data_IF_807154738574
#
_entry.id   IF_807154738574
#
_cell.length_a   1.000
_cell.length_b   1.000
_cell.length_c   1.000
_cell.angle_alpha   90.00
_cell.angle_beta   90.00
_cell.angle_gamma   90.00
#
_symmetry.space_group_name_H-M   'P 1'
#
loop_
_entity.id
_entity.type
_entity.pdbx_description
1 polymer ?
#
# COMPACT_ATOMS: atom_id res chain seq x y z
N UNK A 1 -20.96 22.08 -47.45
CA UNK A 1 -20.29 21.35 -47.12
C UNK A 1 -19.19 22.50 -46.47
N UNK A 2 -19.20 21.06 -45.27
CA UNK A 2 -18.34 22.03 -43.83
C UNK A 2 -16.93 20.68 -44.08
N UNK A 3 -16.25 21.88 -44.42
CA UNK A 3 -14.40 21.34 -43.90
C UNK A 3 -14.24 20.71 -42.39
N UNK A 4 -14.05 19.63 -42.80
CA UNK A 4 -13.59 18.59 -41.75
C UNK A 4 -12.20 19.17 -41.54
N UNK A 5 -11.98 20.11 -40.31
CA UNK A 5 -10.47 20.40 -40.23
C UNK A 5 -10.17 19.10 -39.71
N UNK A 6 -9.25 18.54 -39.88
CA UNK A 6 -8.52 17.48 -39.53
C UNK A 6 -7.44 18.06 -38.90
N UNK A 7 -7.65 17.42 -37.19
CA UNK A 7 -6.54 17.51 -36.26
C UNK A 7 -5.14 17.74 -36.69
N UNK A 8 -4.38 18.26 -36.80
CA UNK A 8 -3.09 18.41 -36.83
C UNK A 8 -2.55 17.21 -36.14
N UNK A 9 -1.91 15.73 -36.19
CA UNK A 9 -1.31 15.07 -35.57
C UNK A 9 -0.72 15.54 -34.80
N UNK A 10 -0.66 15.73 -33.42
CA UNK A 10 0.37 16.02 -32.15
C UNK A 10 1.42 14.88 -32.24
N UNK A 11 2.39 15.44 -32.94
CA UNK A 11 3.44 14.05 -33.37
C UNK A 11 4.42 14.47 -32.72
N UNK A 12 5.51 13.47 -31.91
CA UNK A 12 7.32 13.52 -31.11
C UNK A 12 7.85 13.75 -32.43
N UNK A 13 8.48 15.47 -32.46
CA UNK A 13 9.40 15.68 -33.33
C UNK A 13 9.01 15.24 -34.85
N UNK A 14 7.51 15.53 -35.20
CA UNK A 14 7.38 14.55 -36.35
C UNK A 14 6.60 13.66 -36.69
N UNK A 15 5.97 13.26 -36.06
CA UNK A 15 6.07 11.97 -36.17
C UNK A 15 4.09 11.25 -35.57
N UNK A 16 3.53 10.24 -36.01
CA UNK A 16 2.29 10.34 -35.52
C UNK A 16 2.40 9.12 -33.78
N UNK A 17 1.58 9.42 -32.95
CA UNK A 17 2.23 9.17 -31.54
C UNK A 17 1.58 7.59 -31.73
N UNK A 18 2.30 6.57 -31.59
CA UNK A 18 1.96 5.20 -31.90
C UNK A 18 0.97 4.75 -31.05
N UNK A 19 1.02 5.22 -29.68
CA UNK A 19 -0.22 4.68 -28.80
C UNK A 19 -1.82 5.78 -29.00
N UNK A 20 -1.51 7.02 -29.16
CA UNK A 20 -2.95 7.74 -29.28
C UNK A 20 -3.23 8.45 -28.16
N UNK A 21 -2.05 8.02 -27.12
CA UNK A 21 -2.59 8.57 -25.49
C UNK A 21 -1.77 9.94 -25.43
N UNK A 22 -1.83 10.14 -24.18
CA UNK A 22 -1.21 11.63 -23.94
C UNK A 22 0.34 10.79 -23.19
N UNK A 23 1.39 11.31 -23.56
CA UNK A 23 2.36 11.68 -22.75
C UNK A 23 2.51 11.05 -21.28
N UNK A 24 1.54 11.80 -20.33
CA UNK A 24 1.76 11.71 -18.70
C UNK A 24 0.55 10.54 -18.40
N UNK A 25 -0.08 10.29 -19.45
CA UNK A 25 -0.43 8.53 -19.15
C UNK A 25 0.63 7.48 -19.66
N UNK A 26 0.86 7.58 -20.49
CA UNK A 26 2.04 6.62 -20.67
C UNK A 26 3.22 6.54 -19.88
N UNK A 27 3.85 7.64 -19.46
CA UNK A 27 4.40 8.03 -18.46
C UNK A 27 4.07 7.07 -16.94
N UNK A 28 3.11 7.19 -16.45
CA UNK A 28 2.27 6.88 -15.29
C UNK A 28 2.58 5.27 -15.60
N UNK A 29 2.05 4.39 -17.00
CA UNK A 29 1.77 3.39 -17.13
C UNK A 29 3.42 2.64 -17.14
N UNK A 30 4.66 3.12 -17.46
CA UNK A 30 5.77 2.75 -17.26
C UNK A 30 6.26 3.00 -16.28
N UNK A 31 5.62 3.76 -15.20
CA UNK A 31 6.05 4.14 -13.31
C UNK A 31 5.30 2.94 -12.92
N UNK A 32 4.00 2.46 -13.00
CA UNK A 32 2.84 1.40 -12.23
C UNK A 32 3.47 0.22 -12.82
N UNK A 33 4.16 -0.29 -14.12
CA UNK A 33 4.78 -1.15 -14.21
C UNK A 33 6.11 -1.23 -13.45
N UNK A 34 7.31 -0.40 -13.26
CA UNK A 34 8.99 -0.46 -13.11
C UNK A 34 8.74 -0.61 -11.42
N UNK A 35 7.42 -0.29 -10.90
CA UNK A 35 7.26 -0.46 -9.64
C UNK A 35 6.58 -2.22 -9.29
N UNK A 36 5.34 -2.06 -9.87
CA UNK A 36 5.29 -3.52 -10.17
C UNK A 36 6.30 -4.31 -9.93
N UNK A 37 7.17 -4.55 -10.78
CA UNK A 37 8.05 -5.26 -10.93
C UNK A 37 9.15 -5.18 -9.13
N UNK A 38 9.13 -4.09 -8.77
CA UNK A 38 9.63 -4.06 -7.64
C UNK A 38 9.27 -4.82 -6.03
N UNK A 39 7.91 -4.73 -6.43
CA UNK A 39 6.88 -5.43 -5.56
C UNK A 39 7.24 -6.55 -5.42
N UNK A 40 7.38 -7.62 -6.48
CA UNK A 40 7.29 -8.52 -7.31
C UNK A 40 8.48 -8.57 -6.62
N UNK A 41 9.63 -8.47 -7.21
CA UNK A 41 11.13 -9.25 -6.42
C UNK A 41 10.96 -9.12 -4.89
N UNK A 42 10.56 -7.90 -4.28
CA UNK A 42 9.97 -8.19 -2.47
C UNK A 42 9.50 -9.25 -2.44
N UNK A 43 7.76 -9.89 -2.75
CA UNK A 43 7.31 -10.90 -2.51
C UNK A 43 7.46 -12.28 -2.94
N UNK A 44 8.75 -11.82 -4.21
CA UNK A 44 9.39 -13.37 -4.07
C UNK A 44 10.26 -13.88 -3.64
N UNK A 45 11.36 -12.62 -3.16
CA UNK A 45 11.65 -13.22 -2.02
C UNK A 45 11.61 -13.30 -0.52
N UNK A 46 10.37 -12.87 -0.57
CA UNK A 46 9.54 -13.39 0.86
C UNK A 46 9.27 -14.70 0.85
N UNK A 47 8.95 -14.97 -0.75
CA UNK A 47 8.12 -16.67 -0.61
C UNK A 47 9.49 -17.55 -0.78
N UNK A 48 10.59 -17.01 -1.23
CA UNK A 48 11.72 -18.26 -1.10
C UNK A 48 12.28 -17.87 0.60
N UNK A 49 12.37 -17.09 1.47
CA UNK A 49 12.99 -17.35 2.49
C UNK A 49 11.80 -18.00 3.46
N UNK A 50 10.46 -17.79 3.28
CA UNK A 50 9.40 -18.86 4.07
C UNK A 50 9.46 -19.97 3.46
N UNK A 51 9.75 -20.60 2.40
CA UNK A 51 9.92 -21.68 1.89
C UNK A 51 11.19 -22.22 2.42
N UNK A 52 12.45 -21.71 2.40
CA UNK A 52 13.41 -21.95 2.68
C UNK A 52 13.21 -22.23 4.37
N UNK A 53 12.35 -21.38 5.20
CA UNK A 53 12.36 -22.25 7.07
C UNK A 53 11.33 -22.48 7.25
N UNK A 54 10.37 -23.35 5.89
CA UNK A 54 8.88 -23.28 6.41
C UNK A 54 8.50 -24.06 7.52
N UNK A 55 9.43 -24.91 8.25
CA UNK A 55 8.95 -25.57 9.68
C UNK A 55 8.99 -24.57 10.72
N UNK A 56 9.45 -23.90 10.40
CA UNK A 56 9.81 -22.01 11.84
C UNK A 56 9.17 -21.39 11.36
N UNK A 57 8.57 -21.08 10.16
CA UNK A 57 8.30 -19.86 10.06
C UNK A 57 6.42 -19.50 10.79
N UNK A 58 6.16 -19.02 11.19
CA UNK A 58 5.00 -18.17 12.26
C UNK A 58 4.25 -18.04 11.33
N UNK A 59 2.70 -19.05 11.77
CA UNK A 59 1.71 -19.00 10.89
C UNK A 59 0.45 -17.44 11.51
N UNK A 60 0.32 -17.11 10.60
CA UNK A 60 -0.08 -15.41 10.29
C UNK A 60 -1.38 -14.86 11.03
N UNK A 61 -2.32 -16.22 11.70
CA UNK A 61 -3.32 -16.25 12.63
C UNK A 61 -2.45 -15.87 14.17
N UNK A 62 -1.52 -16.06 14.56
CA UNK A 62 -0.40 -16.26 15.65
C UNK A 62 -0.31 -14.60 16.05
N UNK A 63 0.46 -14.06 14.92
CA UNK A 63 1.15 -13.46 15.28
C UNK A 63 0.50 -11.74 15.17
N UNK A 64 -1.03 -12.21 14.07
CA UNK A 64 -1.77 -10.93 14.01
C UNK A 64 -2.80 -10.82 15.00
N UNK A 65 -3.26 -11.34 15.95
CA UNK A 65 -3.93 -11.24 16.69
C UNK A 65 -5.06 -10.05 17.36
N UNK A 66 -3.98 -8.91 17.62
CA UNK A 66 -4.64 -7.67 17.87
C UNK A 66 -5.48 -6.90 17.54
N UNK A 67 -6.71 -6.49 18.19
CA UNK A 67 -7.57 -5.20 17.45
C UNK A 67 -7.79 -4.40 18.63
N UNK A 68 -7.49 -3.15 17.67
CA UNK A 68 -8.07 -1.92 18.61
C UNK A 68 -9.17 -1.88 19.26
N UNK A 69 -9.14 -1.60 20.53
CA UNK A 69 -10.82 -1.22 21.29
C UNK A 69 -10.96 -2.63 21.76
N UNK A 70 -10.51 -3.82 21.62
CA UNK A 70 -10.72 -4.98 22.71
C UNK A 70 -9.75 -6.03 23.25
N UNK A 71 -9.73 -6.54 24.04
CA UNK A 71 -8.68 -7.60 24.13
C UNK A 71 -9.26 -9.22 23.79
N UNK A 72 -10.12 -9.00 22.82
CA UNK A 72 -10.27 -10.07 21.95
C UNK A 72 -9.52 -10.87 21.45
N UNK A 73 -8.78 -11.91 21.03
CA UNK A 73 -7.63 -12.73 19.86
C UNK A 73 -8.41 -12.66 18.62
N UNK A 74 -9.16 -11.97 17.89
CA UNK A 74 -9.57 -11.98 16.39
C UNK A 74 -8.19 -12.18 15.29
N UNK A 75 -7.60 -13.47 14.86
CA UNK A 75 -6.44 -13.15 14.21
C UNK A 75 -7.02 -12.59 12.62
N UNK A 76 -6.30 -11.79 12.00
CA UNK A 76 -6.50 -11.20 10.84
C UNK A 76 -7.47 -10.58 10.69
N UNK A 77 -8.66 -10.08 11.36
CA UNK A 77 -10.16 -9.24 11.55
C UNK A 77 -9.84 -8.36 11.38
N UNK A 78 -8.41 -7.74 12.13
CA UNK A 78 -8.27 -5.76 11.89
C UNK A 78 -7.42 -5.43 10.31
N UNK A 79 -6.22 -6.90 9.85
CA UNK A 79 -6.16 -6.69 8.44
C UNK A 79 -7.25 -6.84 7.39
N UNK A 80 -8.12 -7.87 7.57
CA UNK A 80 -9.24 -7.49 7.03
C UNK A 80 -10.10 -6.41 6.84
N UNK A 81 -10.05 -5.59 7.89
CA UNK A 81 -10.83 -4.72 7.80
C UNK A 81 -10.04 -3.81 7.32
N UNK A 82 -8.75 -3.47 7.42
CA UNK A 82 -7.91 -2.14 6.76
C UNK A 82 -7.90 -2.54 5.19
N UNK A 83 -7.91 -3.84 4.88
CA UNK A 83 -8.40 -4.33 3.13
C UNK A 83 -9.35 -3.73 2.55
N UNK A 84 -10.88 -4.46 3.46
CA UNK A 84 -11.92 -3.26 3.06
C UNK A 84 -11.88 -1.90 3.14
N UNK A 85 -11.05 -1.47 3.54
CA UNK A 85 -11.36 0.27 4.02
C UNK A 85 -10.50 0.46 2.38
N UNK A 86 -9.76 0.01 2.01
CA UNK A 86 -8.43 0.55 1.65
C UNK A 86 -9.32 -0.31 0.00
N UNK A 87 -10.12 -1.17 -0.19
CA UNK A 87 -11.16 -1.46 -1.46
C UNK A 87 -12.27 -0.36 -1.59
N UNK A 88 -12.99 -0.23 -0.14
CA UNK A 88 -13.76 1.31 -0.52
C UNK A 88 -13.48 2.45 -0.82
N UNK A 89 -12.48 2.81 -1.08
CA UNK A 89 -11.31 4.12 -1.07
C UNK A 89 -11.37 3.63 -2.56
N UNK A 90 -11.03 2.80 -2.82
CA UNK A 90 -10.61 2.59 -4.55
C UNK A 90 -12.13 2.75 -4.95
N UNK A 91 -13.25 2.40 -4.79
CA UNK A 91 -14.47 2.66 -5.42
C UNK A 91 -14.98 4.39 -5.55
N UNK A 92 -14.97 4.95 -4.49
CA UNK A 92 -14.85 6.68 -4.52
C UNK A 92 -13.94 7.11 -4.75
N UNK A 93 -12.73 6.37 -5.42
CA UNK A 93 -12.00 6.82 -6.40
C UNK A 93 -12.59 6.78 -7.65
N UNK A 94 -12.70 5.65 -8.17
CA UNK A 94 -13.50 5.41 -9.58
C UNK A 94 -14.83 6.48 -9.75
N UNK A 95 -15.54 6.38 -8.46
CA UNK A 95 -16.36 7.49 -8.42
C UNK A 95 -15.92 8.80 -9.05
N UNK A 96 -15.28 9.43 -8.40
CA UNK A 96 -14.54 10.54 -8.03
C UNK A 96 -13.96 11.09 -9.63
N UNK A 97 -13.30 10.37 -10.69
CA UNK A 97 -12.92 9.71 -11.97
C UNK A 97 -14.44 9.99 -12.75
N UNK A 98 -15.30 9.18 -12.51
CA UNK A 98 -16.25 9.19 -13.77
C UNK A 98 -17.20 10.47 -13.24
N UNK A 99 -17.39 11.55 -11.78
CA UNK A 99 -17.84 12.91 -11.61
C UNK A 99 -16.92 13.93 -12.51
N UNK A 100 -15.10 13.44 -12.51
CA UNK A 100 -14.59 14.26 -13.52
C UNK A 100 -15.04 14.20 -15.09
N UNK A 101 -15.24 12.97 -15.58
CA UNK A 101 -15.50 12.98 -16.89
C UNK A 101 -17.24 13.34 -17.14
N UNK A 102 -18.01 13.65 -16.25
CA UNK A 102 -19.40 14.38 -16.22
C UNK A 102 -18.98 15.80 -16.05
N UNK A 103 -17.69 16.35 -15.82
CA UNK A 103 -17.32 17.63 -15.36
C UNK A 103 -18.28 18.12 -14.16
N UNK A 104 -18.52 17.13 -13.26
CA UNK A 104 -19.06 17.60 -12.13
C UNK A 104 -17.96 18.21 -11.07
N UNK A 105 -17.79 18.80 -10.57
CA UNK A 105 -16.73 19.48 -9.56
C UNK A 105 -17.46 19.45 -8.14
N UNK A 106 -18.89 18.99 -7.91
CA UNK A 106 -19.27 18.75 -6.55
C UNK A 106 -18.77 17.18 -6.22
N UNK A 107 -19.42 16.66 -7.58
CA UNK A 107 -19.41 15.22 -7.32
C UNK A 107 -17.40 14.51 -7.11
N UNK A 108 -16.77 15.29 -7.55
CA UNK A 108 -15.75 15.57 -7.92
C UNK A 108 -14.85 15.65 -6.50
N UNK A 109 -15.11 16.52 -5.88
CA UNK A 109 -15.05 17.07 -4.67
C UNK A 109 -15.34 16.11 -3.35
N UNK A 110 -16.76 15.53 -3.37
CA UNK A 110 -17.00 14.85 -2.78
C UNK A 110 -15.97 13.67 -2.02
N UNK A 111 -15.97 12.57 -3.62
CA UNK A 111 -15.75 11.18 -4.00
C UNK A 111 -14.16 11.30 -3.65
N UNK A 112 -13.20 12.40 -3.85
CA UNK A 112 -11.84 12.99 -3.40
C UNK A 112 -11.60 13.00 -1.85
N UNK A 113 -13.11 13.77 -1.48
CA UNK A 113 -12.82 14.00 0.36
C UNK A 113 -12.60 12.51 0.83
N UNK A 114 -13.86 11.41 0.15
CA UNK A 114 -13.88 10.03 1.12
C UNK A 114 -12.36 9.47 0.64
N UNK A 115 -11.85 9.26 -0.83
CA UNK A 115 -10.44 8.74 -1.05
C UNK A 115 -9.58 8.72 -0.23
N UNK A 116 -9.86 10.33 0.46
CA UNK A 116 -8.49 10.79 0.94
C UNK A 116 -8.70 10.28 2.82
N UNK A 117 -10.24 10.47 2.96
CA UNK A 117 -10.44 10.16 4.56
C UNK A 117 -9.85 8.18 4.32
N UNK A 118 -10.57 7.65 3.78
CA UNK A 118 -9.95 5.87 3.39
C UNK A 118 -8.36 5.79 3.83
N UNK A 119 -7.85 6.85 2.83
CA UNK A 119 -6.06 6.59 2.71
C UNK A 119 -5.70 6.89 3.82
N UNK A 120 -6.47 7.68 4.35
CA UNK A 120 -5.46 8.12 5.90
C UNK A 120 -5.93 7.42 6.92
N UNK A 121 -7.13 6.93 7.05
CA UNK A 121 -7.38 5.68 8.10
C UNK A 121 -6.34 4.51 7.97
N UNK A 122 -6.10 3.31 6.80
CA UNK A 122 -5.50 2.82 5.94
C UNK A 122 -4.09 3.24 6.82
N UNK A 123 -3.53 4.42 6.22
CA UNK A 123 -2.01 4.87 6.59
C UNK A 123 -2.31 4.96 8.40
N UNK A 124 -2.93 5.41 9.38
CA UNK A 124 -2.89 5.46 10.10
C UNK A 124 -3.07 3.34 11.01
N UNK A 125 -4.20 3.50 10.90
CA UNK A 125 -4.16 1.61 11.21
C UNK A 125 -2.67 0.75 11.13
N UNK A 126 -2.07 1.60 9.57
CA UNK A 126 -0.80 0.27 9.04
C UNK A 126 0.24 1.23 10.75
N UNK A 127 0.22 2.65 11.11
CA UNK A 127 0.83 3.02 11.86
C UNK A 127 0.84 2.39 13.06
N UNK A 128 -0.69 1.84 13.91
CA UNK A 128 -0.79 1.36 14.61
C UNK A 128 -0.17 0.04 15.31
N UNK A 129 -0.66 -0.82 13.79
CA UNK A 129 -0.33 -1.96 13.89
C UNK A 129 1.35 -2.45 14.35
N UNK A 130 2.18 -1.34 13.50
CA UNK A 130 3.43 -1.04 13.50
C UNK A 130 4.16 -1.17 14.84
N UNK A 131 3.38 -0.42 15.78
CA UNK A 131 3.73 0.59 16.83
C UNK A 131 3.23 -0.89 17.83
N UNK A 132 2.76 -1.79 17.99
CA UNK A 132 2.09 -2.80 18.34
C UNK A 132 2.91 -4.07 18.24
N UNK A 133 3.38 -4.25 16.87
CA UNK A 133 4.71 -5.29 16.87
C UNK A 133 6.16 -5.01 17.39
N UNK A 134 6.22 -3.60 17.33
CA UNK A 134 7.75 -3.30 17.58
C UNK A 134 7.45 -3.37 18.98
N UNK A 135 6.38 -2.82 20.14
CA UNK A 135 6.32 -2.67 21.40
C UNK A 135 6.18 -4.24 21.69
N UNK A 136 5.40 -4.82 21.36
CA UNK A 136 5.70 -6.47 21.75
C UNK A 136 4.38 -6.79 22.90
N UNK A 137 4.19 -7.90 22.67
CA UNK A 137 3.47 -8.29 24.47
C UNK A 137 3.54 -7.62 25.27
N UNK A 138 2.92 -8.30 26.71
CA UNK A 138 3.45 -7.48 28.11
C UNK A 138 4.30 -8.43 28.77
N UNK A 139 3.99 -9.92 28.29
CA UNK A 139 5.52 -10.51 28.88
C UNK A 139 6.36 -10.81 28.40
N UNK A 140 6.34 -10.84 27.19
CA UNK A 140 7.76 -10.61 25.67
C UNK A 140 8.31 -12.39 25.65
N UNK A 141 9.04 -12.81 25.02
CA UNK A 141 9.71 -14.41 24.90
C UNK A 141 11.14 -14.33 25.39
N UNK A 142 11.13 -15.71 25.84
CA UNK A 142 12.87 -15.71 26.12
C UNK A 142 12.99 -16.46 24.50
N UNK A 143 14.39 -15.37 24.10
CA UNK A 143 14.72 -15.53 22.96
C UNK A 143 16.40 -15.64 23.00
N UNK A 144 17.26 -16.51 22.19
CA UNK A 144 18.57 -16.74 22.33
C UNK A 144 18.92 -15.57 21.34
N UNK A 145 20.00 -14.36 22.69
CA UNK A 145 20.23 -13.06 21.90
C UNK A 145 21.70 -12.54 22.23
N UNK A 146 22.26 -12.23 20.74
CA UNK A 146 23.73 -11.60 21.42
C UNK A 146 23.92 -10.44 22.49
N UNK A 147 23.89 -10.86 24.01
CA UNK A 147 24.64 -9.79 24.63
C UNK A 147 25.82 -9.61 25.25
N UNK A 148 26.65 -8.43 25.00
CA UNK A 148 27.83 -8.28 25.09
C UNK A 148 28.79 -9.70 24.30
N UNK A 149 28.55 -9.74 22.95
CA UNK A 149 28.57 -11.00 22.21
C UNK A 149 28.66 -12.12 22.33
N UNK A 150 28.16 -12.47 23.62
CA UNK A 150 27.57 -14.13 24.03
C UNK A 150 26.13 -14.43 23.56
N UNK A 151 25.80 -15.64 23.02
CA UNK A 151 24.56 -15.83 23.17
C UNK A 151 24.45 -16.23 24.04
N UNK A 152 23.02 -15.45 24.59
CA UNK A 152 22.67 -15.58 26.12
C UNK A 152 20.76 -15.63 25.94
N UNK A 153 19.93 -16.70 26.40
CA UNK A 153 18.94 -16.52 26.21
C UNK A 153 18.71 -15.68 27.15
N UNK A 154 17.19 -14.32 26.80
CA UNK A 154 17.10 -13.64 27.61
C UNK A 154 15.91 -13.40 27.21
N UNK A 155 14.65 -12.67 28.11
CA UNK A 155 13.56 -12.48 27.70
C UNK A 155 13.46 -10.81 26.51
N UNK A 156 12.76 -11.00 25.27
CA UNK A 156 12.85 -10.13 24.50
C UNK A 156 11.25 -9.38 23.92
N UNK A 157 11.12 -8.36 24.19
CA UNK A 157 9.49 -8.25 23.61
C UNK A 157 9.17 -7.05 22.42
N UNK A 158 8.22 -7.30 21.59
CA UNK A 158 8.43 -6.88 20.50
C UNK A 158 9.05 -7.40 19.00
N UNK A 159 9.23 -6.61 18.08
CA UNK A 159 9.97 -6.91 17.20
C UNK A 159 11.22 -5.74 16.67
N UNK A 160 11.91 -6.35 16.47
CA UNK A 160 13.52 -5.57 15.52
C UNK A 160 13.70 -5.92 14.10
N UNK A 161 14.26 -5.37 13.54
CA UNK A 161 14.95 -6.21 12.03
C UNK A 161 15.72 -7.43 12.73
N UNK A 162 16.42 -7.73 14.04
CA UNK A 162 17.29 -8.90 14.16
C UNK A 162 16.48 -9.86 15.01
N UNK A 163 15.75 -9.56 15.94
CA UNK A 163 14.82 -10.15 16.83
C UNK A 163 13.07 -10.28 16.99
N UNK A 164 12.61 -11.26 17.48
CA UNK A 164 11.09 -10.76 17.01
C UNK A 164 10.41 -12.18 17.15
N UNK A 165 10.00 -11.64 18.82
CA UNK A 165 9.07 -12.33 19.89
C UNK A 165 7.52 -13.00 19.24
N UNK A 166 7.20 -12.90 17.42
CA UNK A 166 6.43 -13.58 17.22
C UNK A 166 6.64 -14.77 16.57
N UNK A 167 7.70 -14.63 16.18
CA UNK A 167 8.44 -15.83 15.38
C UNK A 167 10.14 -16.46 15.80
N UNK A 168 9.11 -17.33 16.84
CA UNK A 168 10.27 -17.68 17.83
C UNK A 168 10.14 -19.61 17.46
N UNK A 169 11.56 -20.44 17.45
CA UNK A 169 11.55 -21.43 17.12
C UNK A 169 11.51 -22.72 18.54
N UNK A 170 11.34 -23.26 18.34
CA UNK A 170 11.34 -24.51 19.91
C UNK A 170 12.97 -24.05 20.82
N UNK A 171 14.08 -23.64 20.28
CA UNK A 171 15.25 -23.33 20.60
C UNK A 171 15.14 -22.02 21.32
N UNK A 172 14.48 -21.45 20.92
CA UNK A 172 14.75 -19.75 21.41
C UNK A 172 15.11 -18.77 20.54
N UNK A 173 15.28 -19.49 19.41
CA UNK A 173 15.96 -18.38 17.72
C UNK A 173 14.80 -17.75 17.05
N UNK A 174 15.01 -16.44 16.90
CA UNK A 174 14.45 -16.09 16.17
C UNK A 174 14.22 -16.29 14.64
N UNK A 175 13.06 -17.01 14.05
CA UNK A 175 12.97 -16.61 12.60
C UNK A 175 13.75 -15.72 12.02
N UNK A 176 14.76 -16.15 10.87
CA UNK A 176 15.59 -14.92 10.42
C UNK A 176 14.58 -14.17 9.09
N UNK A 177 14.70 -12.83 9.25
CA UNK A 177 14.18 -11.67 8.34
C UNK A 177 13.02 -12.33 8.46
N UNK A 178 12.28 -12.71 9.08
CA UNK A 178 10.57 -12.39 9.01
C UNK A 178 10.47 -10.92 9.86
N UNK A 179 10.80 -10.42 10.92
CA UNK A 179 10.60 -8.76 10.59
C UNK A 179 11.13 -7.67 9.53
N UNK A 180 12.40 -8.19 9.23
CA UNK A 180 12.77 -7.56 8.28
C UNK A 180 11.93 -7.69 6.77
N UNK A 181 10.82 -8.41 5.83
CA UNK A 181 10.23 -8.86 5.51
C UNK A 181 8.85 -7.90 5.76
N UNK A 182 8.58 -8.17 6.76
CA UNK A 182 7.03 -7.09 7.71
C UNK A 182 7.75 -5.69 7.55
N UNK A 183 8.30 -5.31 7.80
CA UNK A 183 8.83 -3.84 7.55
C UNK A 183 9.04 -3.20 6.36
N UNK A 184 9.83 -4.23 5.03
CA UNK A 184 10.29 -4.15 4.30
C UNK A 184 9.26 -3.43 3.23
N UNK A 185 8.17 -5.03 3.31
CA UNK A 185 7.50 -5.02 2.63
C UNK A 185 6.24 -3.98 2.82
N UNK A 186 5.76 -4.23 3.97
CA UNK A 186 4.46 -2.65 4.19
C UNK A 186 4.57 -1.73 4.72
N UNK A 187 5.88 -1.52 4.61
CA UNK A 187 6.82 -0.22 5.02
C UNK A 187 6.75 0.56 3.56
N UNK A 188 7.30 -0.42 2.72
CA UNK A 188 7.15 0.24 1.04
C UNK A 188 5.99 0.47 0.45
N UNK A 189 4.69 -0.35 0.83
CA UNK A 189 3.60 -0.28 0.34
C UNK A 189 3.01 0.97 1.22
N UNK A 190 3.26 0.93 2.48
CA UNK A 190 2.87 2.25 3.27
C UNK A 190 3.24 3.59 2.68
N UNK A 191 4.36 3.77 2.47
CA UNK A 191 4.93 4.72 2.01
C UNK A 191 4.36 5.44 0.35
N UNK A 192 3.71 4.35 -0.63
CA UNK A 192 3.21 4.58 -1.34
C UNK A 192 1.58 4.99 -1.59
N UNK A 193 0.78 4.34 -0.05
CA UNK A 193 -0.33 5.35 -0.11
C UNK A 193 0.05 6.09 0.69
N UNK A 194 0.94 6.62 1.16
CA UNK A 194 1.07 7.88 2.00
C UNK A 194 1.05 8.63 0.71
N UNK A 195 2.08 8.80 -0.05
CA UNK A 195 2.15 9.67 -1.28
C UNK A 195 0.96 9.92 -1.79
N UNK A 196 0.25 8.88 -2.18
CA UNK A 196 -1.26 9.08 -2.78
C UNK A 196 -2.12 9.98 -2.46
N UNK A 197 -2.27 9.26 -0.64
CA UNK A 197 -2.60 10.54 0.01
C UNK A 197 -2.45 11.69 0.03
N UNK A 198 -0.96 12.02 0.05
CA UNK A 198 -0.63 13.66 -0.35
C UNK A 198 -1.04 14.08 -1.88
N UNK A 199 -0.77 13.34 -2.84
CA UNK A 199 -1.66 13.89 -4.40
C UNK A 199 -2.84 13.50 -4.56
N UNK A 200 -3.51 13.01 -3.72
CA UNK A 200 -5.23 12.91 -3.83
C UNK A 200 -5.39 14.70 -2.92
N UNK A 201 -4.73 14.84 -2.09
CA UNK A 201 -4.88 15.83 -1.05
C UNK A 201 -4.50 17.40 -1.98
N UNK A 202 -3.59 17.29 -2.96
CA UNK A 202 -2.96 18.34 -3.81
C UNK A 202 -4.40 18.13 -5.37
N UNK A 203 -4.73 17.38 -5.54
CA UNK A 203 -5.46 16.77 -6.43
C UNK A 203 -6.71 17.74 -6.14
N UNK A 204 -6.97 17.25 -5.09
CA UNK A 204 -8.66 18.12 -4.07
C UNK A 204 -8.13 19.62 -3.97
N UNK A 205 -7.48 19.98 -3.92
CA UNK A 205 -7.27 21.38 -3.71
C UNK A 205 -7.31 22.00 -5.03
N UNK A 206 -6.67 21.52 -6.26
CA UNK A 206 -6.60 21.94 -7.52
C UNK A 206 -8.28 21.57 -8.01
N UNK A 207 -8.97 20.50 -7.34
CA UNK A 207 -10.40 20.74 -8.16
C UNK A 207 -10.67 21.70 -7.44
N UNK A 208 -10.81 21.98 -5.63
CA UNK A 208 -11.58 22.83 -5.32
C UNK A 208 -11.53 24.49 -5.80
N UNK A 209 -10.35 24.84 -5.97
CA UNK A 209 -10.22 25.81 -6.90
C UNK A 209 -10.45 26.36 -8.09
N UNK A 210 -10.95 25.16 -8.72
CA UNK A 210 -11.56 25.18 -10.37
C UNK A 210 -10.39 25.03 -11.13
N UNK A 211 -9.16 24.90 -10.67
CA UNK A 211 -8.33 24.34 -11.58
C UNK A 211 -8.66 23.81 -13.19
N UNK A 212 -9.08 22.55 -13.04
CA UNK A 212 -9.39 21.72 -14.20
C UNK A 212 -10.81 22.55 -14.39
N UNK A 213 -11.82 23.17 -13.87
CA UNK A 213 -12.65 23.26 -14.99
C UNK A 213 -11.90 24.72 -15.99
N UNK A 214 -11.11 25.67 -15.62
CA UNK A 214 -10.42 26.09 -16.46
C UNK A 214 -9.64 25.75 -17.44
N UNK A 215 -9.05 24.22 -17.37
CA UNK A 215 -8.76 23.88 -18.26
C UNK A 215 -9.44 23.16 -19.08
N UNK A 216 -10.68 22.59 -18.79
CA UNK A 216 -11.60 22.06 -19.51
C UNK A 216 -11.59 20.80 -19.85
N UNK A 217 -10.31 20.42 -18.94
CA UNK A 217 -10.34 18.90 -19.05
C UNK A 217 -10.08 18.32 -17.54
N UNK A 218 -10.27 16.86 -17.07
CA UNK A 218 -9.95 16.14 -15.83
C UNK A 218 -9.25 15.48 -15.83
N UNK A 219 -8.21 15.19 -17.43
CA UNK A 219 -7.40 14.08 -17.26
C UNK A 219 -6.44 13.91 -16.06
N UNK A 220 -5.77 14.68 -15.44
CA UNK A 220 -5.25 14.47 -14.23
C UNK A 220 -6.03 13.56 -13.05
N UNK A 221 -7.05 13.76 -12.58
CA UNK A 221 -7.83 12.90 -11.82
C UNK A 221 -7.68 11.52 -12.71
N UNK A 222 -7.68 10.82 -13.78
CA UNK A 222 -7.67 9.76 -14.57
C UNK A 222 -5.93 9.30 -13.66
N UNK A 223 -5.43 10.01 -14.10
CA UNK A 223 -3.59 9.53 -13.87
C UNK A 223 -3.41 9.30 -12.04
N UNK A 224 -4.29 10.36 -11.14
CA UNK A 224 -4.25 10.13 -9.75
C UNK A 224 -5.06 8.64 -9.38
N UNK A 225 -6.13 8.83 -10.52
CA UNK A 225 -6.89 7.06 -10.09
C UNK A 225 -6.36 6.01 -10.04
N UNK A 226 -5.45 6.16 -11.42
CA UNK A 226 -4.47 4.76 -12.03
C UNK A 226 -3.41 4.62 -10.86
N UNK A 227 -2.78 5.55 -10.28
CA UNK A 227 -2.13 5.31 -9.48
C UNK A 227 -2.40 5.04 -7.76
N UNK A 228 -3.84 5.20 -7.74
CA UNK A 228 -4.65 4.99 -6.20
C UNK A 228 -4.63 3.40 -6.69
N UNK A 229 -5.49 2.99 -7.51
CA UNK A 229 -5.76 1.76 -8.12
C UNK A 229 -4.61 1.02 -7.78
N UNK A 230 -3.56 0.94 -8.61
CA UNK A 230 -2.71 0.08 -8.33
C UNK A 230 -1.90 -0.05 -7.03
N UNK A 231 -2.01 0.95 -6.18
CA UNK A 231 -1.38 0.68 -4.52
C UNK A 231 -2.38 -0.22 -3.45
N UNK A 232 -3.68 -0.17 -4.10
CA UNK A 232 -4.56 -0.88 -3.65
C UNK A 232 -4.57 -2.07 -4.27
N UNK A 233 -4.31 -2.52 -5.60
CA UNK A 233 -4.05 -3.55 -5.72
C UNK A 233 -2.97 -4.41 -5.34
N UNK A 234 -1.75 -4.24 -4.90
CA UNK A 234 -0.48 -4.03 -4.71
C UNK A 234 -1.03 -4.57 -2.84
N UNK A 235 -1.21 -3.67 -2.17
CA UNK A 235 -2.08 -4.33 -1.37
C UNK A 235 -2.66 -5.72 -0.84
N UNK A 236 -3.79 -6.09 -2.18
CA UNK A 236 -4.00 -7.17 -1.64
C UNK A 236 -3.12 -8.90 -2.38
N UNK A 237 -1.83 -8.34 -2.93
CA UNK A 237 -1.23 -9.22 -3.15
C UNK A 237 -0.02 -9.01 -1.84
N UNK A 238 0.01 -7.85 -1.16
CA UNK A 238 0.30 -7.87 0.52
C UNK A 238 0.03 -8.34 1.12
N UNK A 239 -1.14 -8.75 1.27
CA UNK A 239 -2.13 -9.00 2.14
C UNK A 239 -2.09 -10.86 2.25
N UNK A 240 -2.36 -11.27 0.69
CA UNK A 240 -2.65 -12.29 0.96
C UNK A 240 -1.12 -12.74 1.02
N UNK A 241 0.01 -12.59 0.28
CA UNK A 241 1.26 -13.52 0.43
C UNK A 241 1.84 -13.49 1.90
N UNK A 242 1.41 -12.47 2.72
CA UNK A 242 2.03 -12.10 4.26
C UNK A 242 1.08 -12.65 5.33
N UNK A 243 -0.06 -11.93 4.94
CA UNK A 243 -1.09 -12.53 5.99
C UNK A 243 -1.63 -13.70 5.94
N UNK A 244 -2.21 -14.01 4.86
CA UNK A 244 -3.29 -15.14 4.55
C UNK A 244 -2.35 -16.69 4.08
N UNK A 245 -1.03 -16.54 3.63
CA UNK A 245 -0.42 -17.59 3.18
C UNK A 245 0.42 -17.73 4.50
#
# INVERSE_FOLDING_TARGET
MSSHALAKPQGWGGGISPLATSHGKLFMWFFLISDALTFTGLLVALGFFRHKFHDVWPVSTQVFTHFPFTHAHLPLVYVGWMTFDLILSSVTMVLAVEAGHRKDQKGVLLWMALTIVGGAIFVGSQVWEWAIFINGSHEGKMINQVINGVWQLAPFRGANLRYNEYAVTDTGMSVPHYADFFFCVTGFHGFHVFSGVVINIITFTMAYRGVFERRGHYEWIEKVGLYWHFVDLVWVFVFTFFYLL
#
